data_IF_001034319521
#
_entry.id   IF_001034319521
#
_cell.length_a   1.000
_cell.length_b   1.000
_cell.length_c   1.000
_cell.angle_alpha   90.00
_cell.angle_beta   90.00
_cell.angle_gamma   90.00
#
_symmetry.space_group_name_H-M   'P 1'
#
loop_
_entity.id
_entity.type
_entity.pdbx_description
1 polymer ?
#
# COMPACT_ATOMS: atom_id res chain seq x y z
N UNK A 1 23.75 -5.18 0.48
CA UNK A 1 22.51 -4.88 -0.55
C UNK A 1 20.99 -4.57 0.15
N UNK A 2 20.88 -5.18 1.08
CA UNK A 2 19.19 -4.82 1.94
C UNK A 2 19.34 -3.07 2.07
N UNK A 3 20.14 -3.22 2.93
CA UNK A 3 20.10 -1.24 3.50
C UNK A 3 20.31 -0.07 2.66
N UNK A 4 21.11 -0.40 1.33
CA UNK A 4 20.87 0.09 0.18
C UNK A 4 19.31 -0.09 -0.36
N UNK A 5 18.80 -0.87 -0.92
CA UNK A 5 17.52 -0.85 -1.52
C UNK A 5 16.02 -1.03 -0.71
N UNK A 6 16.43 -1.36 0.77
CA UNK A 6 15.37 -0.94 1.23
C UNK A 6 15.94 -0.47 2.62
N UNK A 7 15.52 0.91 2.79
CA UNK A 7 16.73 1.47 4.16
C UNK A 7 15.53 1.52 4.75
N UNK A 8 16.04 1.73 6.53
CA UNK A 8 14.48 2.21 7.43
C UNK A 8 14.24 3.41 6.93
N UNK A 9 13.39 3.93 7.17
CA UNK A 9 12.37 5.21 6.32
C UNK A 9 13.25 6.32 7.99
N UNK A 10 13.39 7.39 6.98
CA UNK A 10 13.79 8.09 7.95
C UNK A 10 12.93 9.64 8.27
N UNK A 11 12.65 10.64 9.04
CA UNK A 11 11.76 11.91 8.60
C UNK A 11 12.06 12.99 7.16
N UNK A 12 12.78 12.89 6.93
CA UNK A 12 13.39 13.12 5.66
C UNK A 12 12.75 12.18 4.03
N UNK A 13 13.27 11.37 4.84
CA UNK A 13 12.72 10.05 3.66
C UNK A 13 11.52 10.35 3.56
N UNK A 14 10.35 10.34 4.61
CA UNK A 14 8.93 10.45 4.55
C UNK A 14 8.50 11.90 3.71
N UNK A 15 9.10 12.86 4.29
CA UNK A 15 8.83 14.49 3.47
C UNK A 15 8.97 14.24 1.64
N UNK A 16 9.86 13.31 1.44
CA UNK A 16 10.30 13.21 0.01
C UNK A 16 9.27 12.12 -0.77
N UNK A 17 8.70 11.31 -0.03
CA UNK A 17 7.93 10.18 -0.36
C UNK A 17 6.57 11.00 -0.49
N UNK A 18 6.01 11.77 0.40
CA UNK A 18 4.87 12.72 0.42
C UNK A 18 5.23 13.72 -0.71
N UNK A 19 6.31 14.57 -0.67
CA UNK A 19 5.93 15.14 -2.02
C UNK A 19 6.22 14.90 -3.51
N UNK A 20 6.79 13.48 -3.57
CA UNK A 20 6.37 12.38 -4.67
C UNK A 20 4.65 12.34 -5.14
N UNK A 21 4.25 11.67 -3.87
CA UNK A 21 2.61 11.82 -4.16
C UNK A 21 2.00 12.41 -3.99
N UNK A 22 2.29 14.21 -3.76
CA UNK A 22 1.70 15.31 -4.01
C UNK A 22 1.70 15.38 -5.92
N UNK A 23 3.33 15.46 -6.24
CA UNK A 23 3.58 15.49 -7.26
C UNK A 23 3.14 14.65 -8.25
N UNK A 24 3.01 13.71 -8.41
CA UNK A 24 2.59 12.68 -9.19
C UNK A 24 0.75 12.51 -8.63
N UNK A 25 0.72 12.18 -7.62
CA UNK A 25 -0.74 11.31 -7.04
C UNK A 25 -1.86 12.95 -7.12
N UNK A 26 -1.36 14.14 -6.72
CA UNK A 26 -1.85 14.94 -5.98
C UNK A 26 -2.32 14.52 -4.69
N UNK A 27 -1.69 13.71 -3.86
CA UNK A 27 -2.04 13.55 -2.78
C UNK A 27 -1.28 13.66 -1.70
N UNK A 28 -1.43 14.55 -0.73
CA UNK A 28 -0.51 16.04 0.02
C UNK A 28 -0.48 14.65 1.61
N UNK A 29 0.55 14.62 2.08
CA UNK A 29 1.15 14.13 3.28
C UNK A 29 0.80 12.53 3.34
N UNK A 30 1.09 12.00 1.98
CA UNK A 30 0.93 10.59 1.98
C UNK A 30 2.27 10.03 2.16
N UNK A 31 2.44 9.11 3.22
CA UNK A 31 3.83 8.69 3.62
C UNK A 31 3.74 7.25 2.51
N UNK A 32 2.72 6.40 1.61
CA UNK A 32 3.02 5.38 0.90
C UNK A 32 1.91 4.87 0.65
N UNK A 33 1.47 3.81 -0.24
CA UNK A 33 0.59 3.06 -0.44
C UNK A 33 0.52 1.75 -0.17
N UNK A 34 -0.26 1.48 0.88
CA UNK A 34 0.00 0.32 1.65
C UNK A 34 -1.59 -0.94 1.22
N UNK A 35 -0.82 -1.97 0.41
CA UNK A 35 -1.35 -3.16 -0.08
C UNK A 35 -0.59 -4.64 0.08
N UNK A 36 -1.83 -5.76 0.17
CA UNK A 36 -1.04 -6.70 0.18
C UNK A 36 -1.58 -8.03 -1.18
N UNK A 37 -0.40 -8.51 -1.44
CA UNK A 37 -0.78 -9.95 -2.63
C UNK A 37 -0.46 -11.01 -2.10
N UNK A 38 -1.15 -11.97 -2.40
CA UNK A 38 -0.69 -13.71 -1.99
C UNK A 38 0.25 -13.97 -3.34
N UNK A 39 1.36 -14.63 -2.97
CA UNK A 39 2.42 -15.87 -3.69
C UNK A 39 2.27 -16.88 -3.84
N UNK A 40 1.76 -17.31 -5.01
CA UNK A 40 1.48 -18.55 -5.32
C UNK A 40 2.65 -19.44 -4.94
N UNK A 41 2.05 -20.41 -3.86
CA UNK A 41 2.90 -21.52 -3.71
C UNK A 41 2.19 -23.15 -3.91
N UNK A 42 3.45 -24.17 -4.14
CA UNK A 42 2.95 -25.63 -4.23
C UNK A 42 2.60 -25.83 -2.76
N UNK A 43 1.10 -26.63 -2.61
CA UNK A 43 0.97 -27.46 -1.05
C UNK A 43 2.05 -27.46 0.36
N UNK A 44 2.26 -27.08 1.06
CA UNK A 44 3.15 -27.61 1.89
C UNK A 44 2.93 -28.64 2.43
N UNK A 45 3.86 -29.74 3.19
CA UNK A 45 3.80 -30.79 3.66
C UNK A 45 3.46 -30.65 4.90
N UNK A 46 2.13 -31.41 5.02
CA UNK A 46 1.63 -31.39 6.23
C UNK A 46 0.77 -30.33 6.60
N UNK A 47 0.87 -29.12 6.29
CA UNK A 47 0.11 -27.90 6.04
C UNK A 47 -1.28 -27.95 6.37
N UNK A 48 -1.91 -28.37 6.28
CA UNK A 48 -3.76 -28.68 5.81
C UNK A 48 -3.97 -27.64 5.06
N UNK A 49 -4.86 -26.89 5.67
CA UNK A 49 -5.54 -25.47 5.38
C UNK A 49 -4.97 -24.22 5.71
N UNK A 50 -3.75 -24.41 6.29
CA UNK A 50 -3.23 -23.04 6.55
C UNK A 50 -3.27 -21.99 5.32
N UNK A 51 -2.14 -22.70 4.07
CA UNK A 51 -1.84 -22.02 3.27
C UNK A 51 -3.17 -21.39 1.98
N UNK A 52 -3.56 -22.30 2.40
CA UNK A 52 -5.38 -22.52 1.43
C UNK A 52 -5.82 -20.84 1.79
N UNK A 53 -6.11 -19.92 0.73
CA UNK A 53 -6.87 -18.65 0.74
C UNK A 53 -8.16 -18.86 0.47
N UNK A 54 -8.88 -18.29 0.15
CA UNK A 54 -10.17 -17.69 -0.48
C UNK A 54 -10.28 -17.72 -1.95
N UNK A 55 -9.46 -18.15 -2.66
CA UNK A 55 -9.79 -18.48 -4.16
C UNK A 55 -8.97 -20.12 -4.20
N UNK A 56 -9.14 -20.60 -2.80
CA UNK A 56 -8.82 -22.22 -2.79
C UNK A 56 -7.69 -22.65 -3.71
N UNK A 57 -6.56 -21.49 -3.86
CA UNK A 57 -5.25 -22.26 -4.30
C UNK A 57 -4.39 -21.53 -2.58
N UNK A 58 -3.00 -22.53 -2.70
CA UNK A 58 -2.11 -22.24 -2.06
C UNK A 58 -1.04 -21.07 -1.78
N UNK A 59 -1.17 -19.92 -0.96
CA UNK A 59 -0.20 -19.09 -0.90
C UNK A 59 0.31 -18.56 0.15
N UNK A 60 1.78 -18.06 0.60
CA UNK A 60 1.98 -17.07 1.21
C UNK A 60 1.68 -15.47 1.16
N UNK A 61 1.19 -14.42 2.16
CA UNK A 61 1.35 -13.45 2.11
C UNK A 61 2.54 -12.34 2.20
N UNK A 62 2.19 -11.33 1.02
CA UNK A 62 3.43 -10.20 1.30
C UNK A 62 2.70 -8.73 1.25
N UNK A 63 2.57 -8.76 2.43
CA UNK A 63 2.34 -6.95 2.60
C UNK A 63 3.65 -6.07 1.80
N UNK A 64 3.23 -5.18 1.11
CA UNK A 64 3.79 -3.97 1.22
C UNK A 64 4.08 -2.45 1.32
N UNK A 65 4.38 -1.57 0.96
CA UNK A 65 4.06 -0.16 0.91
C UNK A 65 5.18 0.14 0.20
N UNK A 66 4.34 0.78 -1.15
CA UNK A 66 5.17 1.61 -2.30
C UNK A 66 5.16 3.28 -2.20
N UNK A 67 6.31 3.78 -2.86
CA UNK A 67 6.29 4.89 -3.51
C UNK A 67 6.00 5.68 -4.20
N UNK A 68 5.79 7.04 -4.93
CA UNK A 68 5.45 7.30 -5.59
C UNK A 68 6.09 7.19 -7.47
N UNK A 69 7.29 6.38 -6.88
CA UNK A 69 8.56 5.92 -7.80
C UNK A 69 8.33 4.31 -7.91
N UNK A 70 7.51 4.19 -7.65
CA UNK A 70 7.51 2.45 -8.00
C UNK A 70 7.99 1.58 -6.71
N UNK A 71 8.81 2.23 -5.90
CA UNK A 71 9.47 1.50 -4.93
C UNK A 71 8.94 0.70 -4.37
N UNK A 72 9.65 -0.21 -3.64
CA UNK A 72 9.12 -0.69 -1.84
C UNK A 72 9.69 0.01 -0.77
N UNK A 73 9.15 0.83 -0.06
CA UNK A 73 9.40 1.40 1.09
C UNK A 73 9.73 0.40 2.81
N UNK A 74 8.44 -0.57 2.45
CA UNK A 74 8.25 -1.32 3.28
C UNK A 74 7.67 -2.69 2.79
N UNK A 75 8.07 -4.07 3.36
CA UNK A 75 7.69 -5.05 2.46
C UNK A 75 8.01 -6.10 4.05
N UNK A 76 6.51 -7.02 4.58
CA UNK A 76 6.72 -7.86 5.23
C UNK A 76 6.10 -9.39 4.33
N UNK A 77 6.64 -10.46 4.73
CA UNK A 77 6.57 -11.62 4.00
C UNK A 77 6.18 -12.52 4.70
N UNK A 78 5.27 -13.65 4.54
CA UNK A 78 5.49 -15.21 5.11
C UNK A 78 4.20 -15.58 5.58
N UNK A 79 3.10 -14.40 5.70
CA UNK A 79 1.51 -14.58 6.51
C UNK A 79 1.24 -16.13 5.72
N UNK A 80 0.26 -16.29 6.55
CA UNK A 80 -0.44 -17.69 5.83
C UNK A 80 -1.50 -16.82 4.54
N UNK A 81 -1.69 -17.82 4.20
CA UNK A 81 -2.63 -17.73 3.17
C UNK A 81 -4.52 -17.32 3.32
N UNK A 82 -4.48 -18.02 4.05
CA UNK A 82 -5.92 -17.66 5.04
C UNK A 82 -6.08 -16.52 5.43
N UNK A 83 -5.13 -16.01 5.80
CA UNK A 83 -4.87 -14.38 6.38
C UNK A 83 -5.54 -13.16 5.40
N UNK A 84 -6.31 -12.23 6.07
CA UNK A 84 -6.93 -11.21 5.23
C UNK A 84 -5.72 -9.89 5.71
N UNK A 85 -5.73 -9.01 4.68
CA UNK A 85 -5.15 -7.31 4.66
C UNK A 85 -4.94 -6.54 6.34
N UNK A 86 -6.09 -7.13 6.25
CA UNK A 86 -6.13 -6.34 8.12
C UNK A 86 -5.57 -7.27 8.88
N UNK A 87 -5.39 -8.55 8.68
CA UNK A 87 -4.84 -9.04 10.02
C UNK A 87 -3.43 -9.44 9.85
N UNK A 88 -3.21 -9.21 8.36
CA UNK A 88 -1.95 -9.21 8.38
C UNK A 88 -1.25 -8.00 7.90
N UNK A 89 -1.86 -6.96 8.32
CA UNK A 89 -1.74 -5.36 8.74
C UNK A 89 -0.83 -5.04 9.84
N UNK A 90 -1.87 -5.49 10.87
CA UNK A 90 -2.07 -5.33 12.24
C UNK A 90 -1.09 -6.26 13.42
N UNK A 91 -0.73 -7.56 12.52
CA UNK A 91 0.34 -8.37 12.72
C UNK A 91 1.56 -8.14 12.27
N UNK A 92 1.87 -6.96 11.42
CA UNK A 92 3.07 -6.32 10.79
C UNK A 92 3.85 -5.83 11.81
N UNK A 93 5.20 -5.81 11.29
CA UNK A 93 6.43 -4.58 12.21
C UNK A 93 5.95 -3.57 12.28
N UNK A 94 5.58 -3.01 10.54
CA UNK A 94 4.90 -1.85 10.38
C UNK A 94 4.02 -1.20 11.22
N UNK A 95 3.28 -2.19 11.60
CA UNK A 95 1.73 -1.26 12.88
C UNK A 95 2.41 -1.28 14.13
N UNK A 96 3.47 -2.25 14.53
CA UNK A 96 3.93 -2.03 15.91
C UNK A 96 4.65 -0.70 15.44
N UNK A 97 5.47 -0.56 14.22
CA UNK A 97 6.39 0.93 14.45
C UNK A 97 5.78 1.85 14.42
N UNK A 98 4.37 1.85 13.86
CA UNK A 98 3.36 3.02 13.99
C UNK A 98 2.97 3.05 15.02
N UNK A 99 2.08 2.11 15.56
CA UNK A 99 1.61 2.57 17.18
C UNK A 99 2.72 3.00 18.42
N UNK A 100 4.02 2.00 18.18
CA UNK A 100 5.23 2.76 18.82
C UNK A 100 5.80 3.61 18.87
N UNK A 101 5.14 4.79 17.65
CA UNK A 101 5.76 5.58 17.28
C UNK A 101 7.07 5.78 16.65
N UNK A 102 7.93 4.65 16.46
CA UNK A 102 9.01 4.51 16.33
C UNK A 102 9.87 4.58 14.73
N UNK A 103 8.63 4.90 13.80
CA UNK A 103 8.86 5.46 12.90
C UNK A 103 9.22 7.14 12.50
N UNK A 104 9.68 7.48 12.90
CA UNK A 104 10.25 9.00 12.96
C UNK A 104 8.75 9.72 12.03
N UNK A 105 8.01 9.29 11.94
CA UNK A 105 6.65 10.12 10.95
C UNK A 105 6.59 11.83 11.42
N UNK A 106 7.11 12.55 10.47
CA UNK A 106 7.04 13.71 10.45
C UNK A 106 5.48 14.65 11.28
N UNK A 107 6.01 15.63 11.98
CA UNK A 107 4.65 16.30 12.44
C UNK A 107 3.49 16.34 11.49
N UNK A 108 2.09 17.19 11.92
CA UNK A 108 1.52 17.15 11.11
C UNK A 108 1.71 18.49 10.55
N UNK A 109 1.20 18.65 9.26
CA UNK A 109 1.40 19.23 8.69
C UNK A 109 0.27 20.42 8.02
N UNK A 110 0.20 21.59 7.51
CA UNK A 110 -0.70 22.50 6.63
C UNK A 110 -0.85 21.71 4.95
N UNK A 111 -2.11 21.56 4.95
CA UNK A 111 -2.45 21.16 3.38
C UNK A 111 -1.98 22.02 2.15
N UNK A 112 -1.60 21.96 1.27
CA UNK A 112 -1.12 23.08 0.06
C UNK A 112 -2.03 24.08 -0.22
N UNK A 113 -1.81 25.18 0.23
CA UNK A 113 -3.26 26.54 -0.27
C UNK A 113 -3.56 26.62 1.01
N UNK A 114 -3.61 26.04 2.16
CA UNK A 114 -4.56 26.43 3.68
C UNK A 114 -3.98 25.66 4.39
N UNK A 115 -4.69 26.45 5.90
CA UNK A 115 -3.96 26.77 7.29
C UNK A 115 -4.28 25.24 7.77
N UNK A 116 -5.09 24.35 7.42
CA UNK A 116 -5.79 23.50 7.93
C UNK A 116 -4.28 21.95 7.59
N UNK A 117 -4.08 21.83 8.75
CA UNK A 117 -3.24 20.66 9.23
C UNK A 117 -3.28 19.66 9.46
N UNK A 118 -2.89 18.26 8.21
CA UNK A 118 -3.35 16.96 8.87
C UNK A 118 -1.92 15.86 8.86
N UNK A 119 -2.31 15.27 9.73
CA UNK A 119 -0.72 14.22 10.16
C UNK A 119 -0.61 13.49 8.93
N UNK A 120 0.43 13.14 8.57
CA UNK A 120 1.11 12.45 7.26
C UNK A 120 0.60 10.98 7.54
N UNK A 121 0.22 9.95 6.57
CA UNK A 121 -0.56 8.86 6.55
C UNK A 121 -0.26 8.03 5.58
N UNK A 122 -0.53 6.58 5.80
CA UNK A 122 -0.47 5.86 4.55
C UNK A 122 -1.36 5.90 4.11
N UNK A 123 -1.84 5.00 2.73
CA UNK A 123 -3.43 5.08 1.91
C UNK A 123 -3.49 3.47 1.70
N UNK A 124 -4.52 3.12 1.98
CA UNK A 124 -4.71 1.66 2.35
C UNK A 124 -6.34 1.06 1.29
N UNK A 125 -6.58 0.19 1.08
CA UNK A 125 -7.81 -0.13 0.69
C UNK A 125 -9.06 -0.25 1.99
N UNK A 126 -10.48 -0.43 1.81
CA UNK A 126 -11.57 -0.41 2.35
C UNK A 126 -10.97 -2.13 3.67
N UNK A 127 -9.91 -2.57 3.23
CA UNK A 127 -9.94 -3.86 4.28
C UNK A 127 -9.04 -3.31 5.55
N UNK A 128 -8.20 -2.37 5.17
CA UNK A 128 -7.39 -2.13 6.42
C UNK A 128 -8.09 -1.06 7.50
N UNK A 129 -7.55 -1.58 8.59
CA UNK A 129 -8.20 -0.23 9.94
C UNK A 129 -8.25 1.08 9.74
N UNK A 130 -9.09 1.84 9.74
CA UNK A 130 -8.76 3.15 9.85
C UNK A 130 -8.16 3.88 10.86
N UNK A 131 -6.97 4.54 11.17
CA UNK A 131 -6.26 5.66 11.83
C UNK A 131 -5.83 6.88 11.28
N UNK A 132 -4.91 7.13 12.74
CA UNK A 132 -4.52 8.69 12.51
C UNK A 132 -2.99 8.38 11.77
N UNK A 133 -2.72 7.19 11.05
CA UNK A 133 -1.20 6.79 9.87
C UNK A 133 -2.05 6.36 9.23
N UNK A 134 -3.21 5.77 8.95
CA UNK A 134 -3.55 4.83 7.77
C UNK A 134 -4.97 5.38 6.91
N UNK A 135 -5.05 5.78 6.18
CA UNK A 135 -6.22 6.34 5.47
C UNK A 135 -7.19 5.16 4.85
N UNK A 136 -8.19 4.85 4.76
CA UNK A 136 -8.95 4.12 3.53
C UNK A 136 -10.38 5.16 3.27
N UNK A 137 -11.08 4.50 1.95
CA UNK A 137 -11.91 4.90 1.11
C UNK A 137 -13.02 4.57 2.40
N UNK A 138 -14.08 5.71 2.03
CA UNK A 138 -15.40 5.57 2.54
C UNK A 138 -16.02 4.58 2.12
N UNK A 139 -16.29 3.34 2.91
CA UNK A 139 -17.37 2.40 2.65
C UNK A 139 -18.63 3.00 2.28
N UNK A 140 -19.65 2.39 1.23
CA UNK A 140 -20.74 2.00 0.93
C UNK A 140 -21.04 2.50 -0.19
N UNK A 141 -22.63 2.62 -0.73
CA UNK A 141 -23.39 2.66 -2.15
C UNK A 141 -23.50 4.13 -2.73
N UNK A 142 -23.95 4.82 -1.67
CA UNK A 142 -24.76 6.03 -1.60
C UNK A 142 -23.92 7.31 -0.78
N UNK A 143 -22.50 7.09 -1.61
CA UNK A 143 -21.67 8.47 -1.35
C UNK A 143 -22.09 9.60 -1.66
N UNK A 144 -21.86 10.59 -0.88
CA UNK A 144 -22.03 12.13 -1.51
C UNK A 144 -20.63 12.58 -1.98
N UNK A 145 -20.92 13.71 -3.35
CA UNK A 145 -20.04 13.88 -4.67
C UNK A 145 -18.88 14.26 -3.37
N UNK A 146 -18.37 14.93 -2.62
CA UNK A 146 -17.30 15.23 -1.55
C UNK A 146 -16.55 13.81 -1.14
N UNK A 147 -16.88 12.43 -0.95
CA UNK A 147 -16.79 11.31 -0.54
C UNK A 147 -16.18 10.66 -1.81
N UNK A 148 -16.70 11.02 -2.71
CA UNK A 148 -16.40 10.35 -3.83
C UNK A 148 -15.21 10.36 -4.40
N UNK A 149 -14.97 12.15 -4.30
CA UNK A 149 -13.71 12.74 -4.94
C UNK A 149 -12.55 12.36 -4.16
N UNK A 150 -12.99 12.21 -2.70
CA UNK A 150 -11.58 11.95 -1.83
C UNK A 150 -11.70 9.95 -2.47
N UNK A 151 -12.36 9.26 -2.21
CA UNK A 151 -12.09 7.71 -2.40
C UNK A 151 -11.42 7.98 -3.55
N UNK A 152 -12.03 8.80 -4.94
CA UNK A 152 -11.01 8.86 -6.24
C UNK A 152 -9.84 8.92 -6.25
N UNK A 153 -9.72 10.54 -5.10
CA UNK A 153 -7.80 10.51 -5.36
C UNK A 153 -7.48 10.08 -4.32
N UNK A 154 -7.55 8.96 -3.37
CA UNK A 154 -6.93 8.07 -2.42
C UNK A 154 -6.92 6.96 -3.23
N UNK A 155 -7.60 6.27 -4.30
CA UNK A 155 -7.24 5.10 -5.48
C UNK A 155 -6.33 5.60 -6.21
N UNK A 156 -6.12 7.13 -7.06
CA UNK A 156 -4.99 7.25 -7.21
C UNK A 156 -3.42 7.11 -6.81
N UNK A 157 -3.25 7.48 -5.35
CA UNK A 157 -2.50 7.28 -4.78
C UNK A 157 -2.17 5.72 -4.45
N UNK A 158 -3.39 5.03 -4.08
CA UNK A 158 -3.08 3.62 -4.15
C UNK A 158 -2.97 2.72 -5.23
N UNK A 159 -2.67 3.30 -6.58
CA UNK A 159 -2.72 2.70 -7.42
C UNK A 159 -0.87 2.52 -7.78
N UNK A 160 -0.43 3.54 -6.92
CA UNK A 160 1.05 3.10 -6.84
C UNK A 160 1.58 1.57 -6.23
N UNK A 161 0.88 0.86 -5.78
CA UNK A 161 1.70 0.08 -4.92
C UNK A 161 0.88 -1.24 -5.79
N UNK A 162 -0.21 -0.85 -6.25
CA UNK A 162 -1.09 -1.97 -7.35
C UNK A 162 -0.11 -1.99 -8.41
N UNK A 163 0.69 -1.24 -9.07
CA UNK A 163 1.24 -1.35 -10.07
C UNK A 163 2.74 -1.50 -9.51
N UNK A 164 2.94 -1.29 -7.97
CA UNK A 164 4.44 -1.95 -8.13
C UNK A 164 4.89 -3.66 -8.24
N UNK A 165 3.30 -4.31 -7.50
CA UNK A 165 3.41 -5.41 -7.88
C UNK A 165 3.40 -5.89 -9.24
N UNK A 166 2.31 -5.11 -9.98
CA UNK A 166 2.54 -5.79 -11.09
C UNK A 166 3.69 -5.83 -11.86
N UNK A 167 5.00 -4.67 -11.59
CA UNK A 167 5.79 -4.14 -12.77
C UNK A 167 7.33 -5.87 -11.54
N UNK A 168 6.77 -6.22 -10.32
CA UNK A 168 7.55 -6.78 -9.70
C UNK A 168 7.32 -8.09 -10.31
N UNK A 169 5.99 -8.10 -10.82
CA UNK A 169 5.85 -10.11 -11.29
C UNK A 169 5.87 -10.21 -12.64
N UNK A 170 5.78 -9.07 -13.37
CA UNK A 170 6.02 -9.24 -14.83
C UNK A 170 7.72 -9.20 -15.34
N UNK A 171 8.60 -8.45 -14.48
CA UNK A 171 9.72 -8.77 -14.25
C UNK A 171 10.58 -9.74 -13.79
N UNK A 172 10.13 -10.31 -12.84
CA UNK A 172 10.33 -11.81 -12.22
C UNK A 172 9.58 -12.82 -12.12
N UNK A 173 9.23 -13.62 -13.59
CA UNK A 173 8.23 -13.97 -14.03
C UNK A 173 8.53 -15.69 -13.09
N UNK A 174 8.92 -15.47 -12.12
CA UNK A 174 9.25 -16.65 -11.13
C UNK A 174 7.57 -16.20 -10.43
N UNK A 175 7.27 -15.27 -10.28
CA UNK A 175 5.70 -15.25 -10.11
C UNK A 175 4.99 -15.75 -10.66
N UNK A 176 5.26 -16.18 -11.97
CA UNK A 176 3.69 -16.61 -13.19
C UNK A 176 3.07 -17.81 -12.51
N UNK A 177 4.36 -18.67 -11.25
CA UNK A 177 3.99 -20.03 -11.81
C UNK A 177 3.97 -20.13 -9.54
N UNK A 178 3.06 -21.00 -9.30
CA UNK A 178 2.83 -21.44 -7.70
C UNK A 178 5.30 -21.83 -7.83
N UNK A 179 5.72 -21.44 -6.65
CA UNK A 179 6.71 -21.72 -6.21
C UNK A 179 6.80 -23.24 -5.63
N UNK A 180 7.57 -23.78 -6.38
CA UNK A 180 7.48 -25.40 -5.43
C UNK A 180 8.77 -25.50 -4.78
N UNK A 181 8.97 -25.26 -3.76
CA UNK A 181 9.82 -24.88 -2.33
C UNK A 181 9.42 -24.93 -1.21
N UNK A 182 10.95 -25.12 -0.25
CA UNK A 182 9.97 -25.18 1.28
C UNK A 182 9.07 -23.24 1.42
N UNK A 183 8.49 -23.32 2.32
CA UNK A 183 8.08 -21.91 2.96
C UNK A 183 9.30 -21.06 3.19
N UNK A 184 9.56 -21.36 4.23
CA UNK A 184 10.98 -20.45 4.04
C UNK A 184 11.91 -20.31 3.46
N UNK A 185 12.25 -20.89 2.34
CA UNK A 185 12.88 -20.52 1.16
C UNK A 185 11.77 -19.99 0.15
N UNK A 186 10.73 -19.82 -0.26
CA UNK A 186 9.65 -18.62 -0.68
C UNK A 186 9.57 -17.46 -0.22
N UNK A 187 9.78 -17.36 1.11
CA UNK A 187 9.91 -16.14 1.73
C UNK A 187 11.23 -15.35 1.71
N UNK A 188 12.17 -16.12 1.55
CA UNK A 188 13.55 -15.76 0.98
C UNK A 188 13.50 -15.06 -0.51
N UNK A 189 12.77 -15.82 -1.42
CA UNK A 189 12.92 -15.46 -2.83
C UNK A 189 11.81 -14.46 -3.10
N UNK A 190 11.11 -14.41 -2.18
CA UNK A 190 9.95 -13.11 -2.30
C UNK A 190 10.94 -11.81 -2.24
N UNK A 191 11.34 -11.84 -0.81
CA UNK A 191 12.24 -10.68 -0.06
C UNK A 191 13.10 -10.17 -0.88
N UNK A 192 14.34 -11.73 -1.27
CA UNK A 192 14.92 -10.83 -2.53
C UNK A 192 14.47 -10.54 -3.64
N UNK A 193 13.66 -10.72 -4.48
CA UNK A 193 12.58 -9.68 -5.78
C UNK A 193 12.54 -8.66 -5.08
N UNK A 194 11.93 -8.48 -4.38
CA UNK A 194 11.83 -6.67 -3.57
C UNK A 194 12.67 -6.46 -3.83
N UNK A 195 14.17 -6.91 -3.11
CA UNK A 195 15.42 -6.23 -2.88
C UNK A 195 15.72 -5.64 -4.61
N UNK A 196 15.61 -6.71 -5.10
CA UNK A 196 16.30 -6.72 -6.48
C UNK A 196 15.25 -5.69 -7.46
N UNK A 197 14.24 -5.57 -7.24
CA UNK A 197 13.37 -4.24 -7.59
C UNK A 197 13.49 -3.29 -7.46
N UNK A 198 13.87 -3.34 -5.88
CA UNK A 198 14.23 -1.26 -5.74
C UNK A 198 15.63 -1.03 -6.31
N UNK A 199 16.41 -2.07 -6.61
CA UNK A 199 17.69 -2.26 -7.41
C UNK A 199 18.17 -1.70 -8.45
N UNK A 200 16.84 -2.20 -9.30
CA UNK A 200 17.11 -2.07 -10.84
C UNK A 200 16.60 -0.78 -10.96
N UNK A 201 15.21 -0.27 -10.09
CA UNK A 201 14.13 1.45 -10.21
C UNK A 201 15.63 2.17 -10.22
N UNK A 202 16.41 1.68 -9.23
CA UNK A 202 17.81 3.06 -8.68
C UNK A 202 18.64 3.05 -10.19
N UNK A 203 18.88 1.47 -10.18
CA UNK A 203 20.19 2.18 -11.44
C UNK A 203 19.25 1.91 -13.34
N UNK A 204 18.40 1.74 -13.38
CA UNK A 204 17.65 1.77 -14.79
C UNK A 204 16.46 3.17 -14.65
N UNK A 205 16.04 3.41 -13.68
CA UNK A 205 15.23 4.64 -13.93
C UNK A 205 13.94 3.86 -13.92
N UNK A 206 12.87 5.20 -13.98
CA UNK A 206 11.29 4.93 -14.35
C UNK A 206 11.36 4.91 -15.68
N UNK A 207 10.77 3.17 -16.55
CA UNK A 207 10.43 3.18 -17.46
C UNK A 207 8.70 3.38 -17.34
N UNK A 208 8.27 3.66 -18.28
CA UNK A 208 6.30 3.83 -18.42
C UNK A 208 6.15 2.43 -18.67
N UNK A 209 6.40 1.93 -19.53
CA UNK A 209 6.05 0.24 -20.32
C UNK A 209 6.07 -0.65 -19.15
N UNK A 210 7.46 -0.59 -18.40
CA UNK A 210 6.67 -1.42 -17.24
C UNK A 210 5.67 -1.08 -16.46
N UNK A 211 4.72 -0.39 -16.21
CA UNK A 211 3.47 -0.16 -15.72
C UNK A 211 2.07 -0.54 -16.65
N UNK A 212 2.81 -0.72 -17.91
CA UNK A 212 1.54 -1.62 -18.67
C UNK A 212 1.42 -3.72 -18.31
N UNK A 213 1.62 -3.90 -17.58
CA UNK A 213 2.11 -5.01 -17.28
C UNK A 213 1.01 -6.13 -16.99
N UNK A 214 1.31 -7.40 -17.13
CA UNK A 214 0.53 -8.47 -16.84
C UNK A 214 0.20 -9.02 -15.34
N UNK A 215 -0.80 -9.12 -14.54
CA UNK A 215 -0.89 -9.42 -13.41
C UNK A 215 -0.65 -11.15 -12.98
N UNK A 216 0.91 -10.77 -12.30
CA UNK A 216 1.07 -12.51 -12.09
C UNK A 216 0.61 -12.40 -10.11
N UNK A 217 0.18 -11.30 -9.65
CA UNK A 217 0.09 -11.65 -8.65
C UNK A 217 -1.41 -11.47 -7.75
N UNK A 218 -2.02 -12.25 -6.87
CA UNK A 218 -3.46 -11.74 -6.82
C UNK A 218 -3.23 -11.16 -5.59
N UNK A 219 -4.99 -10.72 -5.45
CA UNK A 219 -5.90 -9.60 -4.59
C UNK A 219 -6.51 -10.56 -3.58
N UNK A 220 -6.20 -9.87 -2.14
CA UNK A 220 -6.66 -10.52 -0.90
C UNK A 220 -8.13 -10.27 -1.38
N UNK A 221 -9.35 -11.17 -0.67
CA UNK A 221 -10.42 -11.03 -0.46
C UNK A 221 -11.18 -10.05 0.77
N UNK A 222 -11.75 -8.61 0.45
CA UNK A 222 -12.34 -8.04 1.82
C UNK A 222 -13.97 -8.35 2.14
N UNK A 223 -13.60 -9.13 3.35
CA UNK A 223 -14.94 -10.12 3.72
C UNK A 223 -15.25 -9.47 5.36
N UNK A 224 -14.33 -8.67 5.65
CA UNK A 224 -14.31 -7.71 7.01
C UNK A 224 -14.68 -6.46 7.10
N UNK A 225 -15.86 -6.01 7.63
CA UNK A 225 -16.59 -4.58 8.11
C UNK A 225 -15.69 -4.07 8.88
N UNK A 226 -14.49 -3.90 9.07
CA UNK A 226 -13.43 -3.03 10.16
C UNK A 226 -14.17 -1.75 11.28
N UNK A 227 -14.53 -1.68 12.26
CA UNK A 227 -15.25 -0.70 13.08
C UNK A 227 -14.39 0.77 12.79
N UNK A 228 -14.80 2.16 12.61
CA UNK A 228 -14.50 3.01 12.57
C UNK A 228 -14.01 3.84 13.76
N UNK A 229 -13.22 4.14 14.31
CA UNK A 229 -12.78 5.12 15.12
C UNK A 229 -13.04 6.62 15.14
N UNK A 230 -13.93 7.28 15.61
CA UNK A 230 -14.78 8.83 15.60
C UNK A 230 -13.81 9.60 15.69
N UNK A 231 -12.48 9.46 15.85
CA UNK A 231 -11.50 10.71 16.09
C UNK A 231 -10.41 10.58 14.41
N UNK A 232 -10.63 9.45 14.14
CA UNK A 232 -9.55 9.27 13.06
C UNK A 232 -10.65 9.73 11.50
N UNK A 233 -12.00 9.79 11.94
CA UNK A 233 -12.50 10.54 10.73
C UNK A 233 -12.41 11.57 10.35
N UNK A 234 -11.92 12.36 11.65
CA UNK A 234 -11.60 14.02 11.06
C UNK A 234 -10.62 14.23 10.49
N UNK A 235 -9.48 13.70 10.12
CA UNK A 235 -8.66 13.97 9.11
C UNK A 235 -8.94 13.05 7.50
N UNK A 236 -9.57 12.34 7.96
CA UNK A 236 -9.94 11.99 6.33
C UNK A 236 -11.31 13.18 6.10
N UNK A 237 -12.48 13.51 6.68
CA UNK A 237 -13.11 14.36 6.88
C UNK A 237 -12.20 15.46 5.96
N UNK A 238 -11.19 15.84 7.08
CA UNK A 238 -10.40 17.50 6.37
C UNK A 238 -9.68 17.20 4.95
N UNK A 239 -9.34 16.00 4.58
CA UNK A 239 -8.75 16.13 3.77
C UNK A 239 -9.93 15.76 2.31
N UNK A 240 -11.23 15.21 2.75
CA UNK A 240 -12.36 15.35 2.06
C UNK A 240 -12.93 16.44 1.71
N UNK A 241 -12.50 17.59 2.57
CA UNK A 241 -13.52 18.66 2.44
C UNK A 241 -11.87 19.91 1.36
N UNK A 242 -10.81 19.69 1.89
CA UNK A 242 -9.53 19.94 1.45
C UNK A 242 -9.78 19.67 -0.62
N UNK A 243 -10.12 18.75 -1.11
CA UNK A 243 -10.05 18.37 -2.12
C UNK A 243 -11.52 18.46 -2.85
N UNK A 244 -12.09 19.14 -2.50
CA UNK A 244 -13.16 20.16 -2.64
C UNK A 244 -13.38 21.33 -2.92
N UNK A 245 -12.39 22.13 -1.84
CA UNK A 245 -12.47 23.47 -1.91
C UNK A 245 -11.50 23.60 -2.76
N UNK A 246 -11.40 25.44 -3.11
CA UNK A 246 -10.51 26.19 -3.86
C UNK A 246 -8.92 25.71 -4.44
N UNK A 247 -8.57 25.56 -2.94
CA UNK A 247 -6.81 25.38 -2.90
C UNK A 247 -6.85 23.94 -3.14
N UNK A 248 -7.37 22.92 -2.76
CA UNK A 248 -7.45 21.32 -3.43
C UNK A 248 -7.95 20.96 -4.40
N UNK A 249 -9.28 21.56 -4.73
CA UNK A 249 -9.73 21.42 -6.48
C UNK A 249 -8.82 21.08 -7.36
N UNK A 250 -8.65 19.94 -8.17
CA UNK A 250 -8.37 20.05 -9.37
C UNK A 250 -9.32 19.22 -10.69
N UNK A 251 -9.15 19.92 -11.97
CA UNK A 251 -10.14 19.77 -13.03
C UNK A 251 -10.61 18.45 -13.36
N UNK A 252 -9.71 17.24 -13.06
CA UNK A 252 -10.56 16.38 -13.66
C UNK A 252 -10.63 14.90 -12.08
N UNK A 253 -11.13 15.70 -10.91
CA UNK A 253 -11.29 14.98 -10.07
C UNK A 253 -12.73 14.48 -9.81
N UNK A 254 -13.16 14.85 -11.16
CA UNK A 254 -14.95 14.79 -10.93
C UNK A 254 -15.76 14.06 -12.29
N UNK A 255 -14.42 14.03 -13.22
CA UNK A 255 -14.67 13.25 -14.38
C UNK A 255 -14.71 11.59 -14.10
N UNK A 256 -15.25 10.91 -13.19
CA UNK A 256 -14.70 9.56 -12.80
C UNK A 256 -15.77 9.30 -11.84
N UNK A 257 -16.45 10.25 -11.19
CA UNK A 257 -17.48 10.34 -10.15
C UNK A 257 -18.86 10.65 -10.18
#
# INVERSE_FOLDING_TARGET
MKDQCLPTPTGETWLAIAAGFWERANYPNCLGAVDGKHVRIVKPLHSGSLYQNYKHYFSIGLLAVADANYNFVYVDVGSYGKDSDSTLFRNSTLWNEIEGGNLNIPRPAPLPGSDVSVPYAFVGDEAFGLSTHLLRPYSGTHLTVKKRVFNYRLLRARRYVERSFGILSSKWRIFHRPLDVNVDFCVDIVKCCCILHNYVRARDGVNFEDTLTVTGLDEYANDDIIPVNRHTNRFRDALSNYFTSNAGQVPWQRDII
#
